data_IF_535373365607
#
_entry.id   IF_535373365607
#
_cell.length_a   1.000
_cell.length_b   1.000
_cell.length_c   1.000
_cell.angle_alpha   90.00
_cell.angle_beta   90.00
_cell.angle_gamma   90.00
#
_symmetry.space_group_name_H-M   'P 1'
#
loop_
_entity.id
_entity.type
_entity.pdbx_description
1 polymer ?
#
# COMPACT_ATOMS: atom_id res chain seq x y z
N UNK A 1 63.82 29.78 73.49
CA UNK A 1 64.08 31.34 72.94
C UNK A 1 63.35 30.70 71.54
N UNK A 2 61.84 31.37 71.83
CA UNK A 2 60.83 31.22 70.92
C UNK A 2 60.74 32.21 69.85
N UNK A 3 61.10 32.35 68.23
CA UNK A 3 60.90 32.97 67.06
C UNK A 3 59.50 33.17 67.14
N UNK A 4 59.32 34.17 67.00
CA UNK A 4 57.67 35.22 67.06
C UNK A 4 57.15 34.44 65.86
N UNK A 5 55.74 33.91 65.18
CA UNK A 5 54.87 33.78 64.42
C UNK A 5 54.50 34.80 63.78
N UNK A 6 55.46 34.63 62.88
CA UNK A 6 55.31 36.34 61.44
C UNK A 6 53.71 36.07 61.27
N UNK A 7 52.53 37.08 61.35
CA UNK A 7 51.66 36.78 60.50
C UNK A 7 51.40 36.67 59.17
N UNK A 8 51.00 35.58 58.99
CA UNK A 8 51.03 35.59 57.30
C UNK A 8 50.19 36.78 56.63
N UNK A 9 50.51 37.59 55.70
CA UNK A 9 50.12 37.96 54.76
C UNK A 9 49.74 37.58 53.73
N UNK A 10 48.06 37.62 53.96
CA UNK A 10 47.20 37.08 53.14
C UNK A 10 47.33 37.89 51.49
N UNK A 11 47.54 37.14 50.41
CA UNK A 11 47.90 37.59 49.15
C UNK A 11 46.46 38.06 48.29
N UNK A 12 45.82 38.99 47.30
CA UNK A 12 44.76 39.00 46.42
C UNK A 12 44.33 38.12 46.17
N UNK A 13 44.89 36.96 45.96
CA UNK A 13 44.35 35.81 45.18
C UNK A 13 43.59 34.78 46.09
N UNK A 14 44.22 34.54 47.67
CA UNK A 14 44.03 33.78 48.74
C UNK A 14 42.41 35.15 49.30
N UNK A 15 42.64 36.13 49.12
CA UNK A 15 41.05 36.75 49.89
C UNK A 15 40.07 36.56 48.57
N UNK A 16 40.63 36.37 47.39
CA UNK A 16 39.26 36.18 46.63
C UNK A 16 38.39 34.55 46.87
N UNK A 17 39.75 33.91 46.85
CA UNK A 17 39.14 32.13 47.35
C UNK A 17 38.13 32.31 48.81
N UNK A 18 38.99 32.97 49.35
CA UNK A 18 38.24 32.94 51.06
C UNK A 18 36.87 34.02 50.85
N UNK A 19 36.61 34.63 50.29
CA UNK A 19 35.30 35.35 49.88
C UNK A 19 34.57 34.21 49.26
N UNK A 20 34.91 33.56 48.74
CA UNK A 20 33.97 32.72 48.12
C UNK A 20 33.84 31.46 49.04
N UNK A 21 34.46 31.17 49.80
CA UNK A 21 34.25 30.08 50.99
C UNK A 21 33.42 30.53 52.21
N UNK A 22 33.49 31.85 52.09
CA UNK A 22 32.60 32.56 53.06
C UNK A 22 31.10 32.88 52.72
N UNK A 23 31.35 32.43 51.36
CA UNK A 23 29.78 33.00 50.51
C UNK A 23 29.29 31.64 50.23
N UNK A 24 29.96 30.67 50.60
CA UNK A 24 29.49 28.97 50.49
C UNK A 24 29.10 28.49 51.60
N UNK A 25 29.69 29.21 52.92
CA UNK A 25 29.44 28.87 54.39
C UNK A 25 28.17 29.75 54.55
N UNK A 26 28.25 30.94 54.40
CA UNK A 26 26.92 31.43 54.36
C UNK A 26 25.48 31.18 53.93
N UNK A 27 25.51 30.57 52.65
CA UNK A 27 24.53 30.26 51.32
C UNK A 27 23.89 28.74 52.31
N UNK A 28 25.00 27.83 53.40
CA UNK A 28 24.75 26.80 54.08
C UNK A 28 23.74 27.02 55.23
N UNK A 29 23.71 28.28 55.74
CA UNK A 29 23.30 28.38 57.11
C UNK A 29 21.84 28.53 56.87
N UNK A 30 21.10 27.88 57.60
CA UNK A 30 19.80 28.02 58.14
C UNK A 30 19.30 28.90 59.26
N UNK A 31 20.16 30.11 59.66
CA UNK A 31 19.65 30.62 60.81
C UNK A 31 20.91 31.52 61.31
N UNK A 32 20.93 32.78 61.08
CA UNK A 32 21.91 33.87 61.46
C UNK A 32 21.96 34.56 63.12
N UNK A 33 22.32 33.94 64.20
CA UNK A 33 22.75 34.09 65.19
C UNK A 33 23.31 35.65 65.30
N UNK A 34 23.03 36.10 66.04
CA UNK A 34 23.77 37.44 66.58
C UNK A 34 25.49 37.44 66.66
N UNK A 35 25.81 36.26 67.49
CA UNK A 35 27.00 35.68 67.85
C UNK A 35 27.87 35.37 65.74
N UNK A 36 27.68 34.84 65.34
CA UNK A 36 27.92 34.47 64.05
C UNK A 36 28.12 35.40 63.16
N UNK A 37 26.83 36.46 62.76
CA UNK A 37 26.51 37.43 62.24
C UNK A 37 28.15 38.16 62.88
N UNK A 38 28.16 38.73 64.02
CA UNK A 38 29.47 39.23 64.83
C UNK A 38 30.69 39.08 64.36
N UNK A 39 31.11 37.81 64.31
CA UNK A 39 31.25 36.44 63.69
C UNK A 39 31.95 37.27 62.61
N UNK A 40 31.24 36.76 61.52
CA UNK A 40 31.39 36.85 59.78
C UNK A 40 31.71 38.48 59.99
N UNK A 41 31.37 39.34 60.22
CA UNK A 41 31.76 40.80 60.35
C UNK A 41 33.16 40.94 60.92
N UNK A 42 33.84 40.38 61.56
CA UNK A 42 34.96 40.08 61.73
C UNK A 42 35.87 39.65 61.11
N UNK A 43 35.40 38.51 60.43
CA UNK A 43 36.22 37.91 59.23
C UNK A 43 35.98 38.64 57.87
N UNK A 44 35.22 39.44 57.88
CA UNK A 44 35.36 40.55 57.00
C UNK A 44 36.00 41.79 56.72
N UNK A 45 35.69 42.27 57.93
CA UNK A 45 37.02 43.57 58.34
C UNK A 45 38.64 42.87 57.75
N UNK A 46 38.72 41.97 58.29
CA UNK A 46 40.26 41.02 58.03
C UNK A 46 40.19 41.09 56.56
N UNK A 47 39.06 40.64 56.03
CA UNK A 47 39.74 40.17 54.46
C UNK A 47 39.46 42.08 53.64
N UNK A 48 38.51 42.70 54.56
CA UNK A 48 38.49 43.94 53.35
C UNK A 48 39.78 45.23 53.70
N UNK A 49 40.76 44.46 53.83
CA UNK A 49 41.73 45.32 55.04
C UNK A 49 42.85 45.54 53.47
N UNK A 50 43.03 47.27 53.26
CA UNK A 50 44.00 47.69 52.17
C UNK A 50 43.10 47.36 50.76
N UNK A 51 42.26 48.03 50.98
CA UNK A 51 41.77 48.44 49.39
C UNK A 51 41.37 47.12 48.91
N UNK A 52 41.18 46.17 49.35
CA UNK A 52 40.94 44.78 48.62
C UNK A 52 39.57 44.86 48.09
N UNK A 53 39.34 45.52 46.38
CA UNK A 53 37.50 45.22 46.03
C UNK A 53 37.48 43.70 45.92
N UNK A 54 35.98 43.20 46.13
CA UNK A 54 35.76 41.58 45.43
C UNK A 54 35.43 42.15 44.01
N UNK A 55 35.90 41.23 43.11
CA UNK A 55 35.47 41.02 41.89
C UNK A 55 33.82 40.42 41.73
N UNK A 56 33.27 41.46 41.20
CA UNK A 56 31.65 40.44 40.47
C UNK A 56 31.93 39.76 39.50
N UNK A 57 33.06 39.49 39.20
CA UNK A 57 32.99 38.47 38.26
C UNK A 57 33.32 36.59 38.93
N UNK A 58 33.94 36.98 39.72
CA UNK A 58 33.86 35.90 40.81
C UNK A 58 32.62 35.42 41.31
N UNK A 59 31.67 36.41 41.91
CA UNK A 59 30.69 36.36 42.53
C UNK A 59 29.48 35.49 41.64
N UNK A 60 29.33 36.43 40.43
CA UNK A 60 28.84 35.75 38.99
C UNK A 60 29.20 34.26 38.97
N UNK A 61 30.81 34.22 38.91
CA UNK A 61 31.14 32.84 38.25
C UNK A 61 31.02 31.77 39.40
N UNK A 62 30.93 32.03 40.77
CA UNK A 62 30.25 31.16 41.93
C UNK A 62 28.73 30.89 41.81
N UNK A 63 28.09 31.99 41.71
CA UNK A 63 26.75 31.69 42.02
C UNK A 63 25.95 31.07 40.74
N UNK A 64 26.44 31.53 38.65
CA UNK A 64 26.41 31.21 37.67
C UNK A 64 26.82 29.22 38.08
N UNK A 65 28.05 29.35 38.62
CA UNK A 65 28.01 27.29 38.92
C UNK A 65 27.37 26.64 39.51
N UNK A 66 27.04 27.70 40.26
CA UNK A 66 26.12 26.83 41.79
C UNK A 66 24.97 26.35 41.58
N UNK A 67 24.42 27.27 40.63
CA UNK A 67 22.80 26.92 40.17
C UNK A 67 22.47 26.71 38.93
N UNK A 68 23.50 26.66 37.63
CA UNK A 68 22.91 27.06 36.59
C UNK A 68 23.39 26.96 35.60
N UNK A 69 24.87 26.48 35.52
CA UNK A 69 25.44 25.53 34.34
C UNK A 69 25.08 23.92 34.46
N UNK A 70 24.47 23.41 35.15
CA UNK A 70 24.50 22.08 35.34
C UNK A 70 23.09 21.46 35.57
N UNK A 71 21.81 21.89 35.10
CA UNK A 71 20.64 21.89 34.73
C UNK A 71 20.23 21.46 33.45
N UNK A 72 21.39 22.24 32.41
CA UNK A 72 21.58 21.98 31.33
C UNK A 72 22.24 20.76 30.83
N UNK A 73 23.13 19.83 31.81
CA UNK A 73 23.43 18.52 31.92
C UNK A 73 22.48 17.28 32.28
N UNK A 74 22.00 17.05 31.26
CA UNK A 74 21.74 15.58 30.91
C UNK A 74 20.14 15.23 31.44
N UNK A 75 19.22 15.06 30.38
CA UNK A 75 18.09 13.66 30.28
C UNK A 75 19.12 12.39 30.46
N UNK A 76 20.39 12.43 29.82
CA UNK A 76 21.16 11.49 30.47
C UNK A 76 22.46 11.41 30.67
N UNK A 77 23.07 11.85 31.78
CA UNK A 77 24.32 11.54 32.23
C UNK A 77 24.35 11.16 33.92
N UNK A 78 25.03 10.13 34.26
CA UNK A 78 25.44 9.68 35.78
C UNK A 78 26.00 10.09 36.45
N UNK A 79 26.45 11.60 36.78
CA UNK A 79 26.57 12.16 37.68
C UNK A 79 26.21 13.09 38.15
N UNK A 80 24.74 12.44 39.28
CA UNK A 80 24.83 13.29 40.60
C UNK A 80 26.09 14.36 41.01
N UNK A 81 25.94 15.29 40.81
CA UNK A 81 26.71 16.34 41.57
C UNK A 81 26.05 15.86 43.59
N UNK A 82 27.10 15.68 43.75
CA UNK A 82 26.77 15.58 45.67
C UNK A 82 25.82 16.00 46.05
N UNK A 83 24.78 16.30 46.84
CA UNK A 83 23.86 17.10 47.11
C UNK A 83 24.25 18.36 48.44
N UNK A 84 25.21 17.89 49.27
CA UNK A 84 26.23 18.35 50.37
C UNK A 84 26.59 20.23 49.71
N UNK A 85 26.95 19.80 48.42
CA UNK A 85 27.31 21.31 48.11
C UNK A 85 26.78 22.14 46.95
N UNK A 86 25.40 21.87 46.91
CA UNK A 86 24.52 22.63 46.47
C UNK A 86 24.15 23.95 47.15
N UNK A 87 24.91 24.98 46.39
CA UNK A 87 24.62 26.18 47.24
C UNK A 87 22.87 26.98 46.87
N UNK A 88 22.13 27.23 48.14
CA UNK A 88 21.02 27.53 47.50
C UNK A 88 21.08 28.86 47.61
N UNK A 89 20.43 29.54 46.35
CA UNK A 89 20.30 31.27 46.16
C UNK A 89 19.31 31.72 47.07
N UNK A 90 18.93 31.68 47.43
CA UNK A 90 17.70 32.32 47.71
C UNK A 90 18.13 32.10 49.32
N UNK A 91 18.87 31.42 50.13
CA UNK A 91 19.08 31.07 51.27
C UNK A 91 20.39 32.21 51.42
N UNK A 92 21.40 32.31 50.22
CA UNK A 92 22.70 32.88 50.28
C UNK A 92 21.96 34.19 50.18
N UNK A 93 21.15 34.97 49.53
CA UNK A 93 20.46 36.32 49.08
C UNK A 93 20.27 36.55 50.16
N UNK A 94 18.83 35.85 50.88
CA UNK A 94 18.80 35.73 52.37
C UNK A 94 19.43 36.33 53.15
N UNK A 95 20.57 35.63 53.49
CA UNK A 95 21.61 35.42 54.51
C UNK A 95 22.40 36.79 54.32
N UNK A 96 23.09 37.04 52.97
CA UNK A 96 24.01 38.34 52.97
C UNK A 96 22.81 39.38 53.13
N UNK A 97 21.28 39.85 52.68
CA UNK A 97 20.72 40.72 53.36
C UNK A 97 20.55 40.61 54.82
N UNK A 98 20.66 39.64 55.49
CA UNK A 98 20.12 40.01 56.63
C UNK A 98 21.73 40.31 57.24
N UNK A 99 23.12 39.73 56.92
CA UNK A 99 24.22 40.23 57.19
C UNK A 99 24.12 41.86 57.08
N UNK A 100 23.50 42.76 55.82
CA UNK A 100 24.00 43.79 55.53
C UNK A 100 23.42 44.03 56.25
N UNK A 101 21.49 43.80 56.77
CA UNK A 101 21.17 44.55 57.32
C UNK A 101 21.47 44.95 58.78
N UNK A 102 22.60 43.73 59.49
CA UNK A 102 23.07 44.01 60.71
C UNK A 102 24.47 44.51 60.85
N UNK A 103 24.95 44.85 59.98
CA UNK A 103 26.11 45.72 60.01
C UNK A 103 25.84 47.22 59.69
N UNK A 104 24.65 47.60 59.02
CA UNK A 104 24.23 48.97 59.35
C UNK A 104 24.04 48.96 60.72
N UNK A 105 23.45 48.45 61.46
CA UNK A 105 23.28 48.63 62.94
C UNK A 105 24.80 48.97 64.28
N UNK A 106 25.74 48.60 63.44
CA UNK A 106 27.18 48.64 63.92
C UNK A 106 28.06 49.13 63.37
N UNK A 107 28.69 49.77 64.40
CA UNK A 107 29.99 50.88 63.50
C UNK A 107 31.12 50.00 63.46
N UNK A 108 31.09 49.73 61.90
CA UNK A 108 31.74 48.35 61.50
C UNK A 108 32.72 49.54 60.07
N UNK A 109 34.23 48.97 60.08
CA UNK A 109 34.89 50.20 58.85
C UNK A 109 34.22 49.39 57.62
N UNK A 110 33.88 48.47 57.17
CA UNK A 110 34.19 47.55 56.03
C UNK A 110 32.68 47.72 55.52
N UNK A 111 31.60 48.55 56.14
CA UNK A 111 30.35 49.04 55.62
C UNK A 111 29.93 49.14 54.07
N UNK A 112 30.41 49.59 53.51
CA UNK A 112 30.29 50.11 51.69
C UNK A 112 30.60 48.74 51.10
N UNK A 113 31.67 47.87 51.46
CA UNK A 113 32.52 46.69 50.99
C UNK A 113 31.33 45.39 50.73
N UNK A 114 30.26 45.46 52.26
CA UNK A 114 29.07 44.39 52.44
C UNK A 114 28.30 45.05 51.57
N UNK A 115 27.95 46.34 51.25
CA UNK A 115 26.53 46.91 50.93
C UNK A 115 27.06 46.68 49.02
N UNK A 116 27.68 46.81 48.65
CA UNK A 116 28.51 46.62 47.38
C UNK A 116 28.46 44.82 47.13
N UNK A 117 28.45 44.13 48.43
CA UNK A 117 28.75 42.59 47.88
C UNK A 117 26.92 41.63 48.31
N UNK A 118 25.97 42.57 48.89
CA UNK A 118 24.81 42.57 49.15
C UNK A 118 24.00 42.91 47.80
N UNK A 119 24.65 43.62 47.29
CA UNK A 119 23.96 44.31 45.73
C UNK A 119 24.12 43.62 44.62
N UNK A 120 25.19 43.10 44.92
CA UNK A 120 25.80 42.69 43.70
C UNK A 120 24.96 40.83 43.67
N UNK A 121 25.03 40.36 44.72
CA UNK A 121 24.38 39.26 44.94
C UNK A 121 23.03 39.15 44.75
N UNK A 122 22.36 40.18 45.54
CA UNK A 122 21.09 40.54 44.94
C UNK A 122 20.52 40.50 43.10
N UNK A 123 21.25 41.55 42.80
CA UNK A 123 20.95 41.57 41.01
C UNK A 123 21.55 40.80 40.22
N UNK A 124 22.45 39.43 41.07
CA UNK A 124 22.78 37.85 40.21
C UNK A 124 21.53 37.19 40.28
N UNK A 125 20.69 37.38 41.49
CA UNK A 125 19.72 36.83 41.84
C UNK A 125 18.87 36.90 41.32
N UNK A 126 18.72 38.08 41.16
CA UNK A 126 17.36 38.65 40.48
C UNK A 126 17.68 38.47 38.19
N UNK A 127 18.96 38.55 37.96
CA UNK A 127 19.11 37.89 36.43
C UNK A 127 18.60 36.65 36.36
N UNK A 128 18.74 35.82 37.27
CA UNK A 128 19.20 34.40 37.33
C UNK A 128 17.33 33.92 37.17
N UNK A 129 16.72 34.82 38.20
CA UNK A 129 15.32 34.32 38.32
C UNK A 129 14.29 34.89 37.02
N UNK A 130 15.27 36.14 36.57
CA UNK A 130 14.18 36.28 35.63
C UNK A 130 14.55 35.33 33.91
N UNK A 131 15.88 35.18 34.16
CA UNK A 131 16.34 34.12 32.58
C UNK A 131 16.05 32.62 33.09
N UNK A 132 15.44 31.91 34.53
CA UNK A 132 14.87 30.87 34.85
C UNK A 132 12.99 30.83 34.00
N UNK A 133 12.44 31.95 34.79
CA UNK A 133 11.37 32.45 34.38
C UNK A 133 10.88 32.37 32.67
N UNK A 134 11.72 32.86 32.19
CA UNK A 134 11.91 33.01 30.50
C UNK A 134 12.35 31.63 30.05
N UNK A 135 13.62 30.64 30.43
CA UNK A 135 13.79 29.36 29.80
C UNK A 135 12.24 28.73 30.14
N UNK A 136 11.35 28.97 31.09
CA UNK A 136 10.46 27.78 31.83
C UNK A 136 9.79 28.21 30.54
N UNK A 137 8.98 29.76 30.61
CA UNK A 137 8.01 29.68 29.73
C UNK A 137 8.24 29.25 28.12
N UNK A 138 9.45 29.51 27.50
CA UNK A 138 9.89 28.46 26.08
C UNK A 138 10.33 27.26 26.20
N UNK A 139 10.39 26.71 27.43
CA UNK A 139 10.19 25.01 27.45
C UNK A 139 8.71 24.81 27.40
N UNK A 140 8.10 25.79 28.00
CA UNK A 140 6.41 25.23 28.11
C UNK A 140 6.02 25.19 26.51
N UNK A 141 6.32 26.31 26.08
CA UNK A 141 5.47 26.63 24.27
C UNK A 141 6.21 25.48 23.62
N UNK A 142 7.78 25.54 23.54
CA UNK A 142 8.16 24.39 22.73
C UNK A 142 7.38 22.64 22.81
N UNK A 143 7.10 22.42 23.96
CA UNK A 143 7.16 21.18 24.47
C UNK A 143 5.06 21.32 23.97
N UNK A 144 4.42 22.47 24.22
CA UNK A 144 2.84 22.80 23.87
C UNK A 144 2.80 22.24 22.10
N UNK A 145 4.12 22.78 21.49
CA UNK A 145 4.28 23.21 19.90
C UNK A 145 4.39 21.59 19.28
N UNK A 146 5.19 21.16 20.61
CA UNK A 146 5.53 19.81 19.91
C UNK A 146 4.59 18.21 20.23
N UNK A 147 3.49 18.51 21.02
CA UNK A 147 2.64 18.10 21.24
C UNK A 147 1.75 18.59 20.29
N UNK A 148 1.41 19.63 19.89
CA UNK A 148 0.34 19.78 18.91
C UNK A 148 0.74 19.17 17.26
N UNK A 149 2.59 19.38 17.29
CA UNK A 149 3.29 18.33 15.71
C UNK A 149 3.11 16.60 16.06
N UNK A 150 3.01 16.03 17.02
CA UNK A 150 3.02 14.82 17.44
C UNK A 150 1.48 14.47 16.98
N UNK A 151 0.61 15.16 17.41
CA UNK A 151 -0.50 14.99 17.58
C UNK A 151 -1.32 15.39 15.48
N UNK A 152 -0.68 16.48 15.31
CA UNK A 152 -1.51 16.33 14.14
C UNK A 152 -0.83 15.16 13.13
N UNK A 153 1.31 14.96 12.97
CA UNK A 153 1.60 13.98 12.79
C UNK A 153 0.40 12.28 12.28
N UNK A 154 0.55 12.06 13.99
CA UNK A 154 -0.74 11.01 14.34
C UNK A 154 -1.96 10.92 13.30
N UNK A 155 -2.28 11.83 13.33
CA UNK A 155 -3.48 11.92 12.71
C UNK A 155 -3.67 12.02 10.51
N UNK A 156 -2.61 12.70 10.45
CA UNK A 156 -2.25 12.50 8.93
C UNK A 156 -1.61 11.15 8.89
N UNK A 157 -1.07 10.44 9.49
CA UNK A 157 -0.62 8.75 9.41
C UNK A 157 -1.67 8.65 9.24
N UNK A 158 -2.77 8.11 10.02
CA UNK A 158 -4.12 7.69 10.34
C UNK A 158 -5.22 7.89 8.73
N UNK A 159 -5.38 8.97 8.43
CA UNK A 159 -5.83 9.32 7.40
C UNK A 159 -5.24 8.67 6.09
N UNK A 160 -4.11 9.17 6.47
CA UNK A 160 -3.21 8.41 4.61
C UNK A 160 -3.16 6.97 4.51
N UNK A 161 -3.15 6.13 5.57
CA UNK A 161 -3.86 4.93 6.22
C UNK A 161 -4.71 4.54 5.85
N UNK A 162 -5.46 5.37 5.72
CA UNK A 162 -7.41 4.55 5.63
C UNK A 162 -7.39 5.05 4.05
N UNK A 163 -6.91 5.82 3.78
CA UNK A 163 -7.19 6.51 2.09
C UNK A 163 -6.45 5.58 1.13
N UNK A 164 -5.31 5.02 1.82
CA UNK A 164 -4.57 4.29 0.92
C UNK A 164 -5.24 2.82 1.12
N UNK A 165 -5.78 2.23 1.78
CA UNK A 165 -6.57 1.17 1.78
C UNK A 165 -7.60 0.91 1.30
N UNK A 166 -8.53 2.37 1.00
CA UNK A 166 -10.19 2.42 0.73
C UNK A 166 -9.39 2.62 -1.39
N UNK A 167 -8.38 3.19 -0.81
CA UNK A 167 -8.10 3.12 -2.89
C UNK A 167 -7.57 1.52 -3.24
N UNK A 168 -6.81 1.06 -2.69
CA UNK A 168 -6.45 -0.04 -3.17
C UNK A 168 -7.55 -1.08 -3.20
N UNK A 169 -8.42 -1.42 -1.79
CA UNK A 169 -9.52 -2.44 -2.18
C UNK A 169 -10.10 -1.99 -3.00
N UNK A 170 -11.08 -0.41 -3.65
CA UNK A 170 -11.62 0.04 -4.28
C UNK A 170 -11.17 -0.48 -5.72
N UNK A 171 -9.67 -0.30 -6.27
CA UNK A 171 -9.43 -0.31 -7.73
C UNK A 171 -8.75 -1.71 -8.06
N UNK A 172 -8.78 -2.42 -6.63
CA UNK A 172 -7.93 -3.83 -6.87
C UNK A 172 -9.16 -4.77 -6.80
N UNK A 173 -10.14 -4.35 -6.35
CA UNK A 173 -11.45 -5.56 -6.37
C UNK A 173 -12.13 -5.53 -7.79
N UNK A 174 -12.14 -4.02 -8.42
CA UNK A 174 -12.75 -3.87 -9.38
C UNK A 174 -12.01 -4.32 -10.54
N UNK A 175 -10.90 -4.49 -10.70
CA UNK A 175 -10.26 -4.78 -11.63
C UNK A 175 -10.07 -5.88 -11.78
N UNK A 176 -9.78 -6.77 -10.49
CA UNK A 176 -10.08 -8.69 -10.54
C UNK A 176 -11.29 -8.89 -10.84
N UNK A 177 -12.41 -7.94 -10.35
CA UNK A 177 -13.91 -8.71 -10.69
C UNK A 177 -13.81 -8.42 -12.25
N UNK A 178 -13.35 -7.42 -13.14
CA UNK A 178 -13.37 -7.08 -14.23
C UNK A 178 -12.78 -8.54 -14.91
N UNK A 179 -11.50 -8.37 -14.69
CA UNK A 179 -10.63 -9.70 -15.33
C UNK A 179 -11.26 -10.94 -14.93
N UNK A 180 -11.72 -11.27 -13.51
CA UNK A 180 -12.24 -12.52 -13.74
C UNK A 180 -13.53 -12.70 -14.42
N UNK A 181 -14.71 -12.10 -14.34
CA UNK A 181 -16.06 -12.02 -15.35
C UNK A 181 -15.45 -12.31 -16.91
N UNK A 182 -14.47 -11.76 -17.40
CA UNK A 182 -13.44 -11.49 -18.74
C UNK A 182 -13.25 -13.11 -18.76
N UNK A 183 -12.69 -13.65 -17.73
CA UNK A 183 -11.91 -15.18 -17.72
C UNK A 183 -13.15 -15.82 -17.67
N UNK A 184 -14.18 -15.88 -17.02
CA UNK A 184 -14.85 -16.58 -17.09
C UNK A 184 -15.73 -16.58 -18.04
N UNK A 185 -16.41 -15.99 -18.85
CA UNK A 185 -16.33 -15.53 -20.14
C UNK A 185 -16.01 -16.06 -21.05
N UNK A 186 -14.79 -16.06 -21.32
CA UNK A 186 -14.05 -16.94 -21.83
C UNK A 186 -14.02 -18.54 -22.24
N UNK A 187 -14.29 -18.85 -20.42
CA UNK A 187 -14.22 -20.23 -19.67
C UNK A 187 -15.62 -20.87 -20.68
N UNK A 188 -16.62 -20.50 -20.23
CA UNK A 188 -17.98 -20.64 -20.44
C UNK A 188 -17.71 -20.65 -22.36
N UNK A 189 -17.25 -19.74 -22.92
CA UNK A 189 -17.19 -20.10 -24.31
C UNK A 189 -15.89 -21.05 -25.09
N UNK A 190 -14.95 -21.41 -24.46
CA UNK A 190 -14.29 -22.84 -24.47
C UNK A 190 -15.04 -24.01 -24.31
N UNK A 191 -15.84 -24.35 -23.40
CA UNK A 191 -16.58 -25.17 -22.81
C UNK A 191 -17.75 -25.45 -23.82
N UNK A 192 -18.11 -24.26 -24.39
CA UNK A 192 -19.37 -24.57 -26.00
C UNK A 192 -18.66 -25.02 -26.61
N UNK A 193 -17.02 -24.48 -27.41
CA UNK A 193 -16.88 -25.24 -28.26
C UNK A 193 -16.59 -26.86 -27.94
N UNK A 194 -16.02 -27.43 -26.65
CA UNK A 194 -15.61 -28.64 -26.55
C UNK A 194 -17.26 -29.32 -26.34
N UNK A 195 -18.36 -28.81 -26.06
CA UNK A 195 -19.77 -29.59 -26.10
C UNK A 195 -19.93 -29.92 -27.97
N UNK A 196 -19.49 -28.86 -28.04
CA UNK A 196 -20.40 -29.12 -29.93
C UNK A 196 -19.14 -29.70 -30.83
N UNK A 197 -18.12 -29.98 -30.21
CA UNK A 197 -17.22 -31.03 -30.38
C UNK A 197 -17.81 -32.17 -30.39
N UNK A 198 -17.97 -32.50 -29.17
CA UNK A 198 -18.04 -33.88 -28.55
C UNK A 198 -19.45 -34.53 -28.90
N UNK A 199 -20.38 -33.86 -29.09
CA UNK A 199 -21.86 -33.42 -29.99
C UNK A 199 -21.62 -33.96 -30.94
N UNK A 200 -21.08 -33.29 -31.71
CA UNK A 200 -20.85 -33.50 -33.59
C UNK A 200 -20.03 -35.13 -33.66
N UNK A 201 -19.10 -35.49 -33.02
CA UNK A 201 -18.38 -36.86 -32.97
C UNK A 201 -19.15 -37.80 -32.54
N UNK A 202 -19.63 -37.68 -31.37
CA UNK A 202 -21.07 -38.58 -30.51
C UNK A 202 -21.70 -38.87 -31.88
N UNK A 203 -22.59 -37.74 -32.32
CA UNK A 203 -23.56 -37.77 -33.74
C UNK A 203 -23.24 -38.23 -34.46
N UNK A 204 -22.04 -37.94 -35.19
CA UNK A 204 -21.55 -38.61 -36.26
C UNK A 204 -21.73 -40.25 -36.41
N UNK A 205 -20.43 -40.58 -34.92
CA UNK A 205 -20.72 -42.18 -34.97
C UNK A 205 -21.81 -43.02 -34.93
N UNK A 206 -22.82 -42.51 -34.51
CA UNK A 206 -24.32 -43.25 -34.31
C UNK A 206 -24.43 -43.02 -35.25
N UNK A 207 -24.78 -41.92 -36.59
CA UNK A 207 -24.87 -42.48 -38.03
C UNK A 207 -24.48 -43.30 -38.87
N UNK A 208 -22.92 -43.23 -38.32
CA UNK A 208 -22.28 -44.43 -39.36
C UNK A 208 -22.82 -45.50 -38.73
N UNK A 209 -23.28 -46.19 -37.47
CA UNK A 209 -23.24 -46.87 -37.00
C UNK A 209 -24.83 -47.80 -36.99
N UNK A 210 -25.34 -46.82 -37.68
CA UNK A 210 -26.71 -46.84 -37.99
C UNK A 210 -26.65 -47.28 -39.44
N UNK A 211 -25.93 -46.40 -40.22
CA UNK A 211 -25.78 -46.84 -41.99
C UNK A 211 -25.08 -48.39 -41.50
N UNK A 212 -24.32 -48.55 -40.98
CA UNK A 212 -23.87 -49.97 -40.93
C UNK A 212 -24.54 -50.91 -40.90
N UNK A 213 -25.27 -50.94 -39.80
CA UNK A 213 -26.40 -52.03 -39.44
C UNK A 213 -27.39 -52.48 -40.58
N UNK A 214 -27.59 -51.06 -41.20
CA UNK A 214 -28.34 -51.18 -42.18
C UNK A 214 -28.30 -51.58 -43.58
N UNK A 215 -27.23 -52.37 -43.81
CA UNK A 215 -26.05 -52.71 -45.04
C UNK A 215 -27.02 -53.92 -45.48
N UNK A 216 -27.58 -54.72 -44.94
CA UNK A 216 -27.88 -56.08 -45.63
C UNK A 216 -29.51 -55.94 -45.84
N UNK A 217 -30.24 -54.58 -45.58
CA UNK A 217 -31.47 -54.85 -45.57
C UNK A 217 -32.19 -53.92 -46.74
N UNK A 218 -31.06 -53.03 -46.93
CA UNK A 218 -31.39 -51.45 -48.00
C UNK A 218 -30.75 -51.79 -49.34
N UNK A 219 -31.59 -51.13 -50.74
CA UNK A 219 -30.23 -51.11 -51.68
C UNK A 219 -29.42 -50.10 -51.41
N UNK A 220 -28.54 -50.49 -52.81
CA UNK A 220 -27.16 -50.11 -52.35
C UNK A 220 -27.25 -48.53 -52.41
N UNK A 221 -28.28 -47.88 -53.71
CA UNK A 221 -28.25 -46.54 -53.57
C UNK A 221 -28.90 -46.24 -52.67
N UNK A 222 -30.20 -46.51 -51.87
CA UNK A 222 -30.31 -45.88 -50.75
C UNK A 222 -29.39 -45.47 -49.51
N UNK A 223 -28.40 -46.71 -48.88
CA UNK A 223 -27.31 -46.67 -48.70
C UNK A 223 -26.10 -45.51 -48.74
N UNK A 224 -25.82 -45.50 -50.13
CA UNK A 224 -24.66 -44.27 -50.53
C UNK A 224 -25.29 -43.35 -50.51
N UNK A 225 -26.84 -42.70 -50.82
CA UNK A 225 -27.43 -41.50 -50.49
C UNK A 225 -27.58 -41.21 -48.88
N UNK A 226 -27.81 -42.72 -47.81
CA UNK A 226 -27.78 -42.02 -46.63
C UNK A 226 -25.99 -41.64 -46.00
N UNK A 227 -25.22 -42.49 -46.74
CA UNK A 227 -23.84 -42.01 -46.17
C UNK A 227 -23.39 -40.87 -46.47
N UNK A 228 -23.67 -40.42 -48.12
CA UNK A 228 -23.37 -39.06 -48.50
C UNK A 228 -23.86 -37.70 -47.54
N UNK A 229 -25.47 -37.45 -47.34
CA UNK A 229 -26.35 -37.37 -46.70
C UNK A 229 -25.49 -36.66 -45.07
N UNK A 230 -24.89 -38.01 -44.36
CA UNK A 230 -24.38 -37.93 -42.92
C UNK A 230 -23.03 -37.15 -43.00
N UNK A 231 -21.90 -37.79 -44.20
CA UNK A 231 -21.02 -37.20 -44.32
C UNK A 231 -21.27 -35.78 -44.68
N UNK A 232 -22.38 -35.00 -45.19
CA UNK A 232 -22.66 -33.88 -45.57
C UNK A 232 -22.40 -32.96 -44.67
N UNK A 233 -23.59 -33.48 -43.24
CA UNK A 233 -23.90 -32.94 -42.49
C UNK A 233 -22.89 -32.84 -41.23
N UNK A 234 -22.46 -34.17 -41.24
CA UNK A 234 -20.51 -33.81 -40.24
C UNK A 234 -19.89 -32.90 -40.95
N UNK A 235 -19.62 -32.74 -42.05
CA UNK A 235 -18.15 -31.99 -42.72
C UNK A 235 -18.64 -30.66 -42.65
N UNK A 236 -20.23 -30.25 -42.46
CA UNK A 236 -20.50 -28.69 -42.74
C UNK A 236 -20.64 -28.58 -40.81
N UNK A 237 -21.08 -29.25 -39.91
CA UNK A 237 -20.89 -29.20 -38.73
C UNK A 237 -19.77 -29.45 -38.37
N UNK A 238 -18.42 -29.84 -38.37
CA UNK A 238 -16.69 -29.23 -38.41
C UNK A 238 -16.50 -28.22 -39.13
N UNK A 239 -16.69 -27.88 -40.03
CA UNK A 239 -16.80 -26.29 -40.63
C UNK A 239 -17.19 -24.83 -39.75
N UNK A 240 -18.53 -25.25 -39.65
CA UNK A 240 -18.89 -24.61 -38.59
C UNK A 240 -17.90 -24.48 -37.27
N UNK A 241 -17.86 -25.41 -36.47
CA UNK A 241 -16.79 -25.81 -35.29
C UNK A 241 -15.52 -24.88 -35.80
N UNK A 242 -14.89 -25.70 -36.87
CA UNK A 242 -13.75 -24.56 -36.91
C UNK A 242 -13.67 -23.35 -37.57
N UNK A 243 -14.54 -22.51 -38.11
CA UNK A 243 -14.97 -21.45 -38.36
C UNK A 243 -15.28 -20.51 -36.70
N UNK A 244 -15.84 -21.51 -35.81
CA UNK A 244 -16.10 -20.91 -34.52
C UNK A 244 -14.78 -20.82 -33.42
N UNK A 245 -13.68 -21.58 -34.15
CA UNK A 245 -12.76 -21.97 -33.41
C UNK A 245 -11.31 -20.80 -33.91
N UNK A 246 -11.65 -20.41 -35.09
CA UNK A 246 -11.10 -19.32 -35.63
C UNK A 246 -11.55 -18.51 -35.16
N UNK A 247 -12.78 -17.72 -34.84
CA UNK A 247 -13.29 -16.74 -34.62
C UNK A 247 -12.84 -16.17 -32.75
N UNK A 248 -13.41 -17.66 -32.24
CA UNK A 248 -12.73 -17.35 -30.79
C UNK A 248 -11.26 -17.01 -30.02
N UNK A 249 -10.33 -17.80 -31.38
CA UNK A 249 -8.97 -18.04 -31.08
C UNK A 249 -8.75 -16.21 -30.79
N UNK A 250 -7.92 -15.42 -29.78
CA UNK A 250 -7.83 -14.35 -29.58
C UNK A 250 -6.63 -14.13 -29.93
N UNK A 251 -6.87 -14.06 -31.76
CA UNK A 251 -5.47 -13.49 -32.85
C UNK A 251 -6.40 -12.54 -33.16
N UNK A 252 -6.42 -11.22 -33.03
CA UNK A 252 -6.71 -9.91 -33.71
C UNK A 252 -6.17 -9.59 -34.69
N UNK A 253 -4.53 -10.02 -35.03
CA UNK A 253 -3.45 -9.79 -35.29
C UNK A 253 -3.07 -10.62 -36.65
N UNK A 254 -3.86 -12.06 -36.86
CA UNK A 254 -3.71 -12.74 -37.98
C UNK A 254 -5.05 -12.42 -39.47
N UNK A 255 -5.69 -10.99 -39.57
CA UNK A 255 -6.67 -10.67 -40.25
C UNK A 255 -5.19 -10.94 -41.68
N UNK A 256 -4.99 -11.62 -42.04
CA UNK A 256 -4.19 -11.61 -43.48
C UNK A 256 -4.21 -13.13 -43.75
N UNK A 257 -5.50 -14.33 -43.90
CA UNK A 257 -5.39 -15.03 -44.24
C UNK A 257 -6.97 -15.51 -44.94
N UNK A 258 -7.05 -14.43 -45.73
CA UNK A 258 -8.01 -14.64 -46.91
C UNK A 258 -8.05 -15.61 -47.64
N UNK A 259 -9.29 -16.50 -47.46
CA UNK A 259 -9.87 -17.29 -48.56
C UNK A 259 -9.46 -19.18 -48.82
N UNK A 260 -8.58 -19.58 -48.11
CA UNK A 260 -8.29 -20.74 -48.32
C UNK A 260 -8.89 -21.85 -48.16
N UNK A 261 -9.33 -21.33 -46.42
CA UNK A 261 -10.10 -22.62 -45.65
C UNK A 261 -11.71 -22.67 -46.01
N UNK A 262 -11.83 -21.67 -45.99
CA UNK A 262 -13.30 -21.24 -46.53
C UNK A 262 -14.09 -21.75 -48.02
N UNK A 263 -13.30 -21.75 -48.94
CA UNK A 263 -12.68 -21.81 -50.37
C UNK A 263 -12.75 -23.36 -50.40
N UNK A 264 -11.42 -24.19 -49.62
CA UNK A 264 -11.94 -25.61 -49.73
C UNK A 264 -12.95 -26.00 -49.18
N UNK A 265 -13.84 -25.62 -48.54
CA UNK A 265 -15.03 -25.90 -47.92
C UNK A 265 -16.04 -26.11 -48.71
N UNK A 266 -16.58 -25.38 -49.53
CA UNK A 266 -17.15 -25.02 -50.62
C UNK A 266 -16.96 -25.89 -51.66
N UNK A 267 -16.05 -26.29 -52.14
CA UNK A 267 -15.41 -26.68 -53.23
C UNK A 267 -15.87 -28.87 -52.54
N UNK A 268 -15.54 -29.08 -51.08
CA UNK A 268 -15.86 -30.54 -51.08
C UNK A 268 -17.51 -30.45 -51.22
N UNK A 269 -18.25 -29.53 -50.78
CA UNK A 269 -19.73 -29.70 -50.69
C UNK A 269 -20.31 -29.48 -52.25
N UNK A 270 -19.39 -28.83 -53.02
CA UNK A 270 -20.21 -29.04 -54.15
C UNK A 270 -19.61 -30.69 -54.98
N UNK A 271 -18.42 -31.51 -54.50
CA UNK A 271 -18.46 -32.51 -54.63
C UNK A 271 -19.61 -33.48 -54.50
N UNK A 272 -19.92 -33.33 -53.02
CA UNK A 272 -20.66 -34.37 -52.45
C UNK A 272 -22.43 -34.09 -53.41
N UNK A 273 -22.86 -32.97 -53.40
CA UNK A 273 -23.95 -32.58 -54.03
C UNK A 273 -23.47 -33.31 -55.73
N UNK A 274 -22.56 -33.15 -56.39
CA UNK A 274 -22.12 -33.77 -57.53
C UNK A 274 -22.58 -35.74 -57.39
N UNK A 275 -21.73 -35.78 -56.70
CA UNK A 275 -21.73 -37.60 -55.94
C UNK A 275 -23.24 -38.19 -55.53
N UNK A 276 -24.30 -37.53 -54.95
CA UNK A 276 -25.64 -37.00 -54.80
C UNK A 276 -26.55 -37.17 -56.30
N UNK A 277 -26.30 -36.27 -56.89
CA UNK A 277 -26.70 -36.21 -58.51
C UNK A 277 -26.32 -37.45 -59.24
N UNK A 278 -25.12 -37.90 -59.04
CA UNK A 278 -24.95 -38.59 -59.87
C UNK A 278 -25.38 -40.16 -59.57
N UNK A 279 -25.88 -40.15 -58.09
CA UNK A 279 -26.41 -41.65 -57.13
C UNK A 279 -27.80 -41.78 -57.84
N UNK A 280 -28.59 -40.65 -57.74
CA UNK A 280 -29.64 -40.56 -58.13
C UNK A 280 -30.23 -40.76 -59.68
N UNK A 281 -29.29 -40.05 -60.69
CA UNK A 281 -29.16 -40.66 -61.91
C UNK A 281 -28.98 -42.02 -62.39
N UNK A 282 -28.32 -42.74 -61.71
CA UNK A 282 -27.75 -44.18 -62.11
C UNK A 282 -29.15 -44.72 -61.25
N UNK A 283 -29.59 -44.70 -59.91
CA UNK A 283 -30.71 -45.27 -59.61
C UNK A 283 -31.78 -45.17 -61.03
N UNK A 284 -31.91 -43.61 -61.22
CA UNK A 284 -33.27 -43.70 -62.31
C UNK A 284 -32.68 -44.85 -63.63
N UNK A 285 -31.36 -44.89 -63.78
CA UNK A 285 -31.13 -45.54 -65.03
C UNK A 285 -31.13 -47.06 -64.56
N UNK A 286 -30.93 -47.15 -63.43
CA UNK A 286 -31.28 -48.79 -63.39
C UNK A 286 -32.74 -48.91 -63.16
N UNK A 287 -33.74 -48.34 -62.65
CA UNK A 287 -34.96 -48.36 -62.67
C UNK A 287 -35.30 -48.56 -64.60
N UNK A 288 -34.87 -47.51 -65.25
CA UNK A 288 -35.24 -47.16 -66.60
C UNK A 288 -34.93 -49.03 -67.04
N UNK A 289 -33.76 -49.40 -66.73
CA UNK A 289 -32.95 -50.88 -67.50
C UNK A 289 -34.06 -52.01 -66.86
N UNK A 290 -34.31 -51.71 -65.65
CA UNK A 290 -35.64 -52.87 -65.07
C UNK A 290 -36.66 -52.30 -66.03
N UNK A 291 -37.20 -51.41 -66.52
CA UNK A 291 -38.56 -50.90 -66.74
C UNK A 291 -38.23 -51.28 -68.26
N UNK A 292 -36.90 -51.31 -69.12
CA UNK A 292 -36.94 -51.91 -70.68
C UNK A 292 -37.13 -53.62 -70.47
N UNK A 293 -36.42 -54.39 -69.76
CA UNK A 293 -36.35 -55.12 -69.46
C UNK A 293 -38.03 -56.13 -69.22
N UNK A 294 -38.62 -55.24 -68.07
CA UNK A 294 -39.90 -55.18 -68.15
C UNK A 294 -41.27 -54.91 -69.01
N UNK A 295 -40.66 -53.87 -69.46
CA UNK A 295 -41.52 -53.19 -70.85
C UNK A 295 -41.78 -54.36 -72.00
N UNK A 296 -41.19 -55.60 -72.28
CA UNK A 296 -41.19 -56.83 -73.01
C UNK A 296 -42.20 -57.22 -72.56
N UNK A 297 -43.55 -56.91 -71.19
CA UNK A 297 -44.21 -57.73 -70.97
C UNK A 297 -44.82 -56.24 -69.99
N UNK A 298 -46.31 -56.00 -70.64
CA UNK A 298 -47.28 -55.20 -71.01
C UNK A 298 -47.34 -54.26 -69.24
N UNK A 299 -47.08 -53.09 -69.26
CA UNK A 299 -48.41 -52.26 -68.58
C UNK A 299 -47.39 -50.32 -68.33
N UNK A 300 -47.38 -49.61 -68.88
CA UNK A 300 -48.03 -48.73 -68.58
C UNK A 300 -49.24 -48.07 -67.91
N UNK A 301 -49.04 -47.63 -66.33
CA UNK A 301 -50.00 -46.78 -66.13
C UNK A 301 -49.82 -46.28 -64.53
N UNK A 302 -49.27 -47.03 -63.67
CA UNK A 302 -49.49 -46.74 -61.98
C UNK A 302 -48.20 -45.99 -61.77
N UNK A 303 -47.10 -45.51 -62.32
CA UNK A 303 -45.65 -45.09 -62.18
C UNK A 303 -45.93 -43.33 -61.73
N UNK A 304 -46.38 -42.73 -62.17
CA UNK A 304 -46.84 -41.34 -61.28
C UNK A 304 -47.52 -41.20 -60.57
N UNK A 305 -47.96 -42.34 -59.81
CA UNK A 305 -48.80 -41.87 -58.58
C UNK A 305 -48.20 -42.47 -57.08
N UNK A 306 -46.95 -43.22 -57.64
CA UNK A 306 -46.46 -43.98 -56.49
C UNK A 306 -44.66 -42.80 -56.61
N UNK A 307 -44.79 -42.58 -57.34
CA UNK A 307 -43.41 -41.34 -57.60
C UNK A 307 -43.70 -39.93 -56.88
N UNK A 308 -45.26 -40.00 -56.86
CA UNK A 308 -45.48 -38.44 -56.17
C UNK A 308 -46.01 -38.82 -54.37
N UNK A 309 -46.14 -40.14 -53.88
CA UNK A 309 -46.04 -40.57 -52.84
C UNK A 309 -44.87 -40.96 -52.15
N UNK A 310 -43.43 -41.08 -52.89
CA UNK A 310 -42.24 -41.56 -52.62
C UNK A 310 -41.25 -39.79 -52.12
N UNK A 311 -41.89 -38.72 -52.57
CA UNK A 311 -41.32 -37.99 -52.56
C UNK A 311 -41.79 -36.57 -51.39
N UNK A 312 -42.58 -36.81 -50.64
CA UNK A 312 -43.19 -35.94 -49.61
C UNK A 312 -42.05 -35.68 -48.72
N UNK A 313 -41.41 -36.95 -47.57
CA UNK A 313 -40.31 -36.77 -46.99
C UNK A 313 -38.67 -36.44 -47.00
N UNK A 314 -38.58 -36.92 -48.46
CA UNK A 314 -36.87 -36.36 -49.09
C UNK A 314 -36.65 -35.26 -49.52
N UNK A 315 -37.61 -34.64 -50.49
CA UNK A 315 -37.98 -33.70 -50.95
C UNK A 315 -38.07 -32.30 -49.91
N UNK A 316 -38.91 -32.66 -48.70
CA UNK A 316 -39.12 -31.44 -48.00
C UNK A 316 -38.04 -31.70 -47.02
N UNK A 317 -37.24 -32.85 -46.74
CA UNK A 317 -36.06 -32.51 -46.03
C UNK A 317 -34.97 -32.02 -46.97
N UNK A 318 -34.64 -31.88 -48.16
CA UNK A 318 -34.02 -31.28 -48.92
C UNK A 318 -34.60 -30.09 -48.85
N UNK A 319 -35.58 -29.83 -49.07
CA UNK A 319 -36.23 -28.10 -49.03
C UNK A 319 -35.81 -27.50 -48.03
N UNK A 320 -35.59 -28.04 -47.08
CA UNK A 320 -35.30 -27.86 -45.48
C UNK A 320 -34.04 -27.36 -45.29
N UNK A 321 -33.22 -28.23 -45.82
CA UNK A 321 -31.41 -28.40 -45.59
C UNK A 321 -31.27 -27.10 -46.51
N UNK A 322 -31.80 -26.95 -47.59
CA UNK A 322 -31.63 -25.61 -48.88
C UNK A 322 -32.39 -24.13 -47.90
N UNK A 323 -33.00 -24.59 -47.31
CA UNK A 323 -33.85 -23.40 -46.47
C UNK A 323 -32.84 -22.41 -45.42
N UNK A 324 -32.30 -24.00 -44.68
CA UNK A 324 -31.04 -23.52 -43.72
C UNK A 324 -29.83 -23.20 -44.45
N UNK A 325 -29.54 -23.84 -45.58
CA UNK A 325 -28.34 -23.32 -45.99
C UNK A 325 -28.64 -21.68 -46.73
N UNK A 326 -29.75 -21.22 -47.12
CA UNK A 326 -30.21 -20.12 -47.60
C UNK A 326 -29.99 -19.02 -46.26
N UNK A 327 -30.68 -19.37 -44.86
CA UNK A 327 -31.08 -18.82 -43.93
C UNK A 327 -29.14 -18.25 -43.06
N UNK A 328 -28.64 -19.49 -43.27
CA UNK A 328 -27.22 -19.26 -42.81
C UNK A 328 -26.15 -18.63 -43.91
N UNK A 329 -26.57 -18.57 -45.42
CA UNK A 329 -25.98 -17.59 -45.90
C UNK A 329 -26.01 -15.89 -46.26
N UNK A 330 -27.31 -16.18 -46.02
CA UNK A 330 -28.50 -14.25 -45.47
C UNK A 330 -27.60 -13.81 -44.55
N UNK A 331 -27.13 -14.48 -43.43
CA UNK A 331 -26.84 -14.26 -42.29
C UNK A 331 -24.97 -13.09 -41.76
N UNK A 332 -24.66 -13.74 -43.05
CA UNK A 332 -22.97 -13.68 -42.94
C UNK A 332 -22.86 -12.32 -43.81
N UNK A 333 -23.70 -11.94 -44.31
CA UNK A 333 -23.95 -10.16 -45.20
C UNK A 333 -23.75 -8.77 -44.12
N UNK A 334 -23.81 -9.40 -42.56
CA UNK A 334 -24.01 -7.68 -42.30
C UNK A 334 -22.87 -7.84 -40.80
#
# INVERSE_FOLDING_TARGET
>A
MAKPKKSEKLNKYEKREKLKEYLIEISKKTSMSKDYLNNLLVKFDKLYDKDFRHFYSDISSLILNSDIGMQIKSTDSTQSLKKDDILSLDQLGENIRILYEYAETINFSCKKEIEKLNDHITMDILRINYWKQMSEKYFNQINNTSSNIKRELTSLTLKTNSDMKETIEANYKEDLDKKLKETQKDYIAILGIFATIVLTFVTGFVFANISFQNLNNTSIYRLITGILLVGFILINMLCLLINFLENMNILPKLKNTNYTTLKNFKSINIIIFILLFFTIVSWFFDILEIKKSMFQGKAKLTFIKEVFNLFPCSLLVIAIVIIIVILLFRNRKK
#
